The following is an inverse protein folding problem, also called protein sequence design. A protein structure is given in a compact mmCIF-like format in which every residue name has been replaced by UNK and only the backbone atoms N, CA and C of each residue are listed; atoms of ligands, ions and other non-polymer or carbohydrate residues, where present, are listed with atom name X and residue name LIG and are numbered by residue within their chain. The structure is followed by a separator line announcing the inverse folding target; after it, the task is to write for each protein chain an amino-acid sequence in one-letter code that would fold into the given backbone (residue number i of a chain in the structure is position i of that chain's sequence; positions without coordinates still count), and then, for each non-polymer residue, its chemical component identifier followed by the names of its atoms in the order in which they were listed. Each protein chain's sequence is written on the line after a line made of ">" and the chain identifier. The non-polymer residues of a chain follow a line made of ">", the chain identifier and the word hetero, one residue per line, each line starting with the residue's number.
data_IF_261102122670
#
_entry.id   IF_261102122670
#
_cell.length_a   1.000
_cell.length_b   1.000
_cell.length_c   1.000
_cell.angle_alpha   90.00
_cell.angle_beta   90.00
_cell.angle_gamma   90.00
#
_symmetry.space_group_name_H-M   'P 1'
#
loop_
_entity.id
_entity.type
_entity.pdbx_description
1 polymer ?
#
# COMPACT_ATOMS: atom_id res chain seq x y z
N UNK A 1 9.51 12.37 18.05
CA UNK A 1 9.20 12.52 16.25
C UNK A 1 8.69 14.20 15.77
N UNK A 2 8.23 14.59 16.95
CA UNK A 2 7.80 15.91 16.38
C UNK A 2 8.65 16.82 15.83
N UNK A 3 10.10 16.91 16.33
CA UNK A 3 10.99 17.09 15.56
C UNK A 3 11.43 16.83 14.57
N UNK A 4 11.43 16.18 13.62
CA UNK A 4 11.87 15.40 12.58
C UNK A 4 11.41 15.87 11.11
N UNK A 5 12.95 16.93 10.57
CA UNK A 5 12.96 17.74 9.60
C UNK A 5 13.03 17.30 8.18
N UNK A 6 12.58 15.80 8.07
CA UNK A 6 12.93 15.63 6.89
C UNK A 6 11.52 15.06 6.05
N UNK A 7 11.60 14.16 4.75
CA UNK A 7 11.15 13.71 4.30
C UNK A 7 9.76 13.52 5.10
N UNK A 8 8.80 12.55 4.55
CA UNK A 8 7.47 12.02 5.05
C UNK A 8 7.79 10.46 5.28
N UNK A 9 7.96 10.29 6.33
CA UNK A 9 8.23 8.48 6.83
C UNK A 9 6.91 7.87 7.24
N UNK A 10 7.15 7.06 7.65
CA UNK A 10 6.03 6.15 8.43
C UNK A 10 7.24 5.09 9.52
N UNK A 11 6.67 5.47 10.83
CA UNK A 11 7.99 5.10 11.78
C UNK A 11 7.32 4.23 12.17
N UNK A 12 7.48 2.74 12.62
CA UNK A 12 6.87 1.76 13.42
C UNK A 12 7.77 1.67 14.70
N UNK A 13 7.43 1.30 15.65
CA UNK A 13 8.54 0.98 17.04
C UNK A 13 8.05 0.27 17.84
N UNK A 14 8.99 -0.29 18.58
CA UNK A 14 8.37 -1.41 19.67
C UNK A 14 9.50 -1.33 21.06
N UNK A 15 8.79 -0.96 21.46
CA UNK A 15 9.85 -1.05 23.18
C UNK A 15 9.92 -1.85 23.90
N UNK A 16 10.74 -2.10 24.75
CA UNK A 16 10.96 -3.08 26.17
C UNK A 16 9.94 -3.41 26.86
N UNK A 17 9.17 -2.38 27.11
CA UNK A 17 7.86 -2.81 27.84
C UNK A 17 6.51 -3.64 27.26
N UNK A 18 7.03 -4.12 25.68
CA UNK A 18 6.28 -4.58 24.97
C UNK A 18 5.34 -3.64 24.61
N UNK A 19 5.21 -2.26 23.94
CA UNK A 19 3.98 -1.54 23.37
C UNK A 19 4.86 -1.20 22.00
N UNK A 20 3.69 -1.24 21.17
CA UNK A 20 4.37 -1.10 19.57
C UNK A 20 3.33 -0.14 19.42
N UNK A 21 3.65 0.89 18.34
CA UNK A 21 2.98 1.71 17.36
C UNK A 21 3.54 2.25 15.91
N UNK A 22 3.03 3.14 15.30
CA UNK A 22 3.42 3.54 14.42
C UNK A 22 2.68 5.12 14.01
N UNK A 23 3.83 6.00 13.67
CA UNK A 23 3.75 7.27 13.92
C UNK A 23 4.03 8.39 12.16
N UNK A 24 3.17 8.27 11.51
CA UNK A 24 3.40 9.21 10.37
C UNK A 24 4.40 10.52 10.85
N UNK A 25 5.77 10.38 10.72
CA UNK A 25 6.39 11.83 10.81
C UNK A 25 6.87 12.83 9.62
N UNK A 26 7.42 13.61 9.73
CA UNK A 26 7.70 14.35 8.73
C UNK A 26 6.81 15.78 8.57
N UNK A 27 7.67 16.73 7.58
CA UNK A 27 6.52 17.92 7.48
C UNK A 27 5.69 17.82 6.42
N UNK A 28 4.19 17.64 6.22
CA UNK A 28 3.03 17.80 5.52
C UNK A 28 3.23 19.37 5.17
N UNK A 29 3.49 19.37 3.96
CA UNK A 29 3.31 20.80 3.16
C UNK A 29 1.41 21.39 2.63
N UNK A 30 0.67 22.54 3.24
CA UNK A 30 -0.79 22.27 3.13
C UNK A 30 -0.68 23.64 1.63
N UNK A 31 -1.12 23.06 0.95
CA UNK A 31 -1.43 23.62 -0.29
C UNK A 31 -2.85 24.60 -0.44
N UNK A 32 -2.59 26.41 -0.48
CA UNK A 32 -3.50 27.37 -0.48
C UNK A 32 -4.50 27.02 -1.76
N UNK A 33 -4.73 26.21 -2.74
CA UNK A 33 -5.50 25.38 -3.47
C UNK A 33 -4.94 24.13 -4.21
N UNK A 34 -6.29 23.82 -4.64
CA UNK A 34 -5.97 22.19 -5.52
C UNK A 34 -5.27 21.47 -4.59
N UNK A 35 -5.54 19.91 -5.47
CA UNK A 35 -4.66 18.31 -4.30
C UNK A 35 -3.65 18.14 -5.03
N UNK A 36 -2.65 19.30 -5.98
CA UNK A 36 -1.77 18.59 -6.63
C UNK A 36 -1.49 17.12 -7.21
N UNK A 37 -2.92 17.21 -8.41
CA UNK A 37 -3.21 16.37 -9.49
C UNK A 37 -2.80 17.22 -10.52
N UNK A 38 -2.82 18.69 -10.55
CA UNK A 38 -2.82 19.31 -11.82
C UNK A 38 -1.92 20.28 -11.90
N UNK A 39 -1.01 20.70 -12.25
CA UNK A 39 -0.27 22.18 -13.02
C UNK A 39 -1.40 23.13 -12.57
N UNK A 40 -0.81 24.12 -11.77
CA UNK A 40 -1.27 25.62 -11.11
C UNK A 40 -0.23 26.29 -11.62
N UNK A 41 -0.67 27.61 -12.20
CA UNK A 41 -0.32 28.77 -12.64
C UNK A 41 0.45 29.18 -11.43
N UNK A 42 1.93 29.23 -12.02
CA UNK A 42 3.13 29.77 -10.74
C UNK A 42 2.85 31.16 -10.34
N UNK A 43 2.17 31.98 -10.97
CA UNK A 43 2.14 33.44 -10.68
C UNK A 43 0.71 33.94 -10.21
N UNK A 44 -0.05 32.78 -10.11
CA UNK A 44 -1.22 32.65 -9.40
C UNK A 44 -0.85 32.98 -8.06
N UNK A 45 -1.00 34.31 -6.82
CA UNK A 45 -0.90 34.25 -5.34
C UNK A 45 -1.86 33.56 -4.44
N UNK A 46 -2.99 32.79 -5.39
CA UNK A 46 -3.87 31.83 -4.55
C UNK A 46 -3.18 30.44 -4.65
N UNK A 47 -2.03 30.21 -5.59
CA UNK A 47 -1.53 29.07 -5.78
C UNK A 47 -0.11 28.80 -4.44
N UNK A 48 0.07 27.41 -4.45
CA UNK A 48 1.55 27.29 -3.68
C UNK A 48 1.22 26.94 -2.22
N UNK A 49 2.07 26.75 -1.60
CA UNK A 49 1.59 26.99 0.16
C UNK A 49 1.33 27.68 0.92
N UNK A 50 0.86 27.35 2.06
CA UNK A 50 0.42 27.92 3.47
C UNK A 50 2.12 28.35 4.21
N UNK A 51 2.18 29.12 4.78
CA UNK A 51 3.18 29.48 5.84
C UNK A 51 3.94 28.34 7.00
N UNK A 52 2.22 27.28 6.99
CA UNK A 52 2.31 26.41 8.01
C UNK A 52 1.98 25.20 7.37
N UNK A 53 2.80 23.74 8.10
CA UNK A 53 1.97 22.38 7.34
C UNK A 53 0.94 22.17 7.83
N UNK A 54 0.40 20.73 8.01
CA UNK A 54 -0.10 19.81 8.86
C UNK A 54 0.18 20.15 10.35
N UNK A 55 -0.19 19.85 11.54
CA UNK A 55 0.35 20.19 12.61
C UNK A 55 0.43 18.98 13.35
N UNK A 56 1.68 18.34 13.74
CA UNK A 56 2.35 17.10 14.41
C UNK A 56 1.53 16.25 15.21
N UNK A 57 0.46 16.89 15.83
CA UNK A 57 -0.90 16.19 16.84
C UNK A 57 -1.65 16.13 15.77
N UNK A 58 -1.76 16.30 14.25
CA UNK A 58 -3.37 15.65 13.59
C UNK A 58 -2.38 14.82 12.34
N UNK A 59 -1.22 14.46 12.61
CA UNK A 59 -0.64 14.03 11.95
C UNK A 59 -1.04 11.82 12.89
N UNK A 60 -1.45 11.09 11.61
CA UNK A 60 -1.70 10.08 11.58
C UNK A 60 -1.12 8.54 12.48
N UNK A 61 -1.43 8.37 13.34
CA UNK A 61 -0.72 7.80 14.43
C UNK A 61 -1.20 6.73 14.85
N UNK A 62 -1.20 5.31 15.27
CA UNK A 62 -1.65 4.05 15.93
C UNK A 62 -0.67 3.82 17.01
N UNK A 63 -1.09 3.43 18.50
CA UNK A 63 -0.48 2.91 19.31
C UNK A 63 -0.80 1.64 20.01
N UNK A 64 -0.78 0.68 20.43
CA UNK A 64 -1.09 -0.19 21.02
C UNK A 64 -2.18 -1.12 20.21
N UNK A 65 -2.43 -1.09 19.08
CA UNK A 65 -3.37 -1.53 18.34
C UNK A 65 -4.14 -2.95 18.47
N UNK A 66 -5.18 -2.58 18.60
CA UNK A 66 -5.92 -4.01 19.24
C UNK A 66 -5.99 -5.35 18.07
N UNK A 67 -5.42 -5.34 17.58
CA UNK A 67 -5.20 -6.69 16.41
C UNK A 67 -3.40 -7.06 16.96
N UNK A 68 -2.39 -6.46 17.92
CA UNK A 68 -1.41 -6.72 18.34
C UNK A 68 -0.53 -6.82 17.52
N UNK A 69 -0.67 -5.85 15.71
CA UNK A 69 0.56 -5.56 15.11
C UNK A 69 0.58 -4.46 14.34
N UNK A 70 1.30 -3.96 13.95
CA UNK A 70 0.99 -2.70 13.29
C UNK A 70 1.90 -2.61 11.78
N UNK A 71 1.10 -2.62 10.29
CA UNK A 71 1.69 -2.48 9.37
C UNK A 71 1.33 -1.19 8.33
N UNK A 72 2.57 -1.28 7.49
CA UNK A 72 2.29 0.11 6.54
C UNK A 72 3.00 -0.39 5.18
N UNK A 73 2.81 -0.20 4.37
CA UNK A 73 3.55 -0.64 2.91
C UNK A 73 3.36 0.44 1.80
N UNK A 74 3.28 1.48 1.99
CA UNK A 74 2.91 2.68 1.43
C UNK A 74 1.40 2.97 0.72
N UNK A 75 0.68 2.09 1.18
CA UNK A 75 -0.99 2.20 0.97
C UNK A 75 -1.25 3.55 2.31
N UNK A 76 -2.71 4.47 1.78
CA UNK A 76 -3.32 5.47 2.19
C UNK A 76 -2.96 5.11 4.20
N UNK A 77 -2.51 6.31 4.81
CA UNK A 77 -2.41 6.39 5.94
C UNK A 77 -3.84 6.40 6.70
N UNK A 78 -4.50 6.84 5.95
CA UNK A 78 -5.92 7.56 7.25
C UNK A 78 -7.09 6.73 6.43
N UNK A 79 -8.38 6.33 6.75
CA UNK A 79 -10.00 6.55 5.99
C UNK A 79 -9.99 7.79 5.67
N UNK A 80 -10.72 7.59 4.20
CA UNK A 80 -12.02 8.76 3.92
C UNK A 80 -12.75 9.16 4.74
N UNK A 81 -12.34 10.01 5.61
CA UNK A 81 -13.04 10.68 6.36
C UNK A 81 -12.97 12.69 6.44
N UNK A 82 -13.60 13.33 6.84
CA UNK A 82 -13.10 14.95 6.88
C UNK A 82 -12.43 15.00 7.77
N UNK A 83 -12.13 14.82 9.61
CA UNK A 83 -11.32 14.22 10.04
C UNK A 83 -9.95 14.28 10.52
N UNK A 84 -9.68 13.29 9.21
CA UNK A 84 -8.08 13.15 8.55
C UNK A 84 -7.03 14.37 7.84
N UNK A 85 -6.34 15.00 8.07
CA UNK A 85 -5.66 15.82 7.03
C UNK A 85 -5.09 15.30 6.05
N UNK A 86 -5.35 16.27 4.81
CA UNK A 86 -4.98 16.11 3.40
C UNK A 86 -3.37 15.62 3.28
N UNK A 87 -2.98 14.25 2.99
CA UNK A 87 -1.80 13.96 2.36
C UNK A 87 -1.30 13.58 1.52
N UNK A 88 -2.61 13.71 0.53
CA UNK A 88 -2.01 13.57 -0.62
C UNK A 88 -2.68 12.96 -1.62
N UNK A 89 -3.19 12.30 -3.06
CA UNK A 89 -3.57 11.81 -3.89
C UNK A 89 -3.27 10.72 -4.51
N UNK A 90 -1.62 10.35 -4.35
CA UNK A 90 -1.11 8.73 -5.00
C UNK A 90 -0.99 8.20 -3.74
N UNK A 91 -1.65 7.23 -3.28
CA UNK A 91 -1.69 5.77 -2.91
C UNK A 91 -0.89 4.95 -3.60
N UNK A 92 -0.66 4.00 -3.22
CA UNK A 92 0.12 2.83 -4.09
C UNK A 92 -1.27 1.77 -3.04
N UNK A 93 -1.83 1.10 -3.99
CA UNK A 93 -2.84 -0.36 -3.77
C UNK A 93 -2.70 -0.70 -2.21
N UNK A 94 -3.62 -1.30 -2.23
CA UNK A 94 -3.70 -1.90 -0.60
C UNK A 94 -3.24 -3.48 -0.42
N UNK A 95 -2.67 -3.91 -1.68
CA UNK A 95 -2.60 -5.60 -1.52
C UNK A 95 -1.61 -5.98 -0.37
N UNK A 96 -0.60 -4.94 -0.71
CA UNK A 96 0.81 -5.52 -0.11
C UNK A 96 0.64 -5.54 1.59
N UNK A 97 -0.04 -4.22 2.05
CA UNK A 97 -0.45 -3.77 3.47
C UNK A 97 -1.83 -5.22 3.91
N UNK A 98 -2.38 -5.18 2.81
CA UNK A 98 -3.34 -6.37 3.21
C UNK A 98 -2.88 -7.81 3.71
N UNK A 99 -1.83 -7.81 2.58
CA UNK A 99 -1.08 -9.08 2.72
C UNK A 99 -0.31 -9.59 3.93
N UNK A 100 0.60 -8.52 4.21
CA UNK A 100 0.70 -8.22 5.58
C UNK A 100 -0.02 -9.29 6.80
N UNK A 101 -1.28 -7.64 6.61
CA UNK A 101 -2.27 -7.93 8.11
C UNK A 101 -2.81 -8.75 7.81
N UNK A 102 -3.15 -10.13 6.63
CA UNK A 102 -3.24 -11.00 6.50
C UNK A 102 -2.31 -12.30 7.34
N UNK A 103 -1.08 -12.32 7.04
CA UNK A 103 -0.24 -12.98 7.70
C UNK A 103 -0.07 -12.43 9.02
N UNK A 104 -0.13 -11.34 9.46
CA UNK A 104 0.52 -11.21 10.65
C UNK A 104 -0.32 -11.80 11.49
N UNK A 105 -1.92 -11.46 10.76
CA UNK A 105 -2.97 -11.72 11.81
C UNK A 105 -3.11 -13.27 12.29
N UNK A 106 -2.30 -14.24 11.06
CA UNK A 106 -2.70 -15.51 11.08
C UNK A 106 -1.76 -16.55 12.09
N UNK A 107 -1.02 -15.57 12.95
CA UNK A 107 0.17 -16.37 13.82
C UNK A 107 0.53 -15.21 14.75
N UNK A 108 0.79 -15.72 15.87
CA UNK A 108 1.23 -14.68 17.24
C UNK A 108 2.51 -15.03 17.84
N UNK A 109 3.16 -16.55 17.41
CA UNK A 109 4.27 -16.91 17.35
C UNK A 109 5.55 -16.45 16.25
N UNK A 110 5.71 -15.02 15.87
CA UNK A 110 6.73 -14.63 15.23
C UNK A 110 8.04 -14.85 15.64
N UNK A 111 8.77 -15.34 14.82
CA UNK A 111 10.35 -14.93 14.99
C UNK A 111 10.96 -14.47 13.85
N UNK A 112 12.34 -14.12 13.82
CA UNK A 112 13.45 -13.65 13.04
C UNK A 112 12.95 -14.51 11.52
N UNK A 113 12.97 -15.64 11.73
CA UNK A 113 12.75 -16.80 10.34
C UNK A 113 11.49 -16.23 9.66
N UNK A 114 10.12 -16.24 10.98
CA UNK A 114 9.41 -15.83 10.17
C UNK A 114 8.91 -14.70 9.28
N UNK A 115 9.89 -14.08 9.61
CA UNK A 115 10.08 -12.22 9.56
C UNK A 115 10.40 -12.56 8.66
N UNK A 116 11.46 -12.55 8.30
CA UNK A 116 12.19 -12.77 6.93
C UNK A 116 11.41 -13.45 5.48
N UNK A 117 10.64 -14.84 6.04
CA UNK A 117 9.79 -15.42 5.09
C UNK A 117 8.57 -14.58 4.80
N UNK A 118 8.09 -13.29 5.85
CA UNK A 118 7.19 -12.70 5.11
C UNK A 118 7.77 -11.31 4.18
N UNK A 119 8.75 -11.15 4.82
CA UNK A 119 9.66 -10.36 3.48
C UNK A 119 9.65 -10.89 2.80
N UNK A 120 9.95 -11.82 1.66
CA UNK A 120 10.02 -13.06 1.01
C UNK A 120 8.97 -13.20 0.24
N UNK A 121 7.45 -12.67 0.94
CA UNK A 121 6.08 -13.41 0.74
C UNK A 121 5.93 -12.70 -0.83
N UNK A 122 5.42 -13.72 -1.87
CA UNK A 122 4.95 -13.06 -3.39
C UNK A 122 3.40 -13.81 -3.84
N UNK A 123 2.87 -13.88 -2.57
CA UNK A 123 1.23 -13.86 -3.26
C UNK A 123 0.88 -12.75 -3.59
N UNK A 124 -0.24 -13.18 -4.98
CA UNK A 124 -0.30 -12.09 -4.99
C UNK A 124 -2.66 -11.68 -5.08
N UNK A 125 -2.48 -10.86 -4.33
CA UNK A 125 -3.79 -10.56 -3.50
C UNK A 125 -4.65 -10.15 -5.08
N UNK A 126 -4.02 -9.20 -5.34
CA UNK A 126 -4.77 -9.24 -7.12
C UNK A 126 -5.35 -10.14 -7.66
N UNK A 127 -4.15 -11.13 -7.96
CA UNK A 127 -4.55 -12.31 -8.50
C UNK A 127 -6.04 -13.11 -7.93
N UNK A 128 -6.08 -13.06 -6.73
CA UNK A 128 -7.18 -14.03 -5.56
C UNK A 128 -8.17 -12.69 -5.74
N UNK A 129 -8.19 -11.66 -6.46
CA UNK A 129 -9.46 -11.12 -6.18
C UNK A 129 -10.25 -11.53 -7.65
N UNK A 130 -9.24 -11.42 -8.78
CA UNK A 130 -9.50 -11.14 -10.24
C UNK A 130 -9.75 -12.35 -11.04
N UNK A 131 -9.15 -13.45 -10.01
CA UNK A 131 -8.92 -14.67 -10.70
C UNK A 131 -10.28 -15.61 -11.18
N UNK A 132 -11.56 -15.82 -10.48
CA UNK A 132 -12.73 -16.13 -10.87
C UNK A 132 -13.06 -15.82 -12.55
N UNK A 133 -12.96 -14.14 -12.78
CA UNK A 133 -13.32 -13.43 -13.12
C UNK A 133 -12.55 -13.94 -14.75
N UNK A 134 -10.87 -14.24 -14.78
CA UNK A 134 -10.44 -14.43 -15.61
C UNK A 134 -10.26 -15.73 -16.20
N UNK A 135 -10.98 -16.72 -15.24
CA UNK A 135 -10.84 -17.76 -15.56
C UNK A 135 -11.65 -18.06 -16.68
N UNK A 136 -12.85 -17.44 -16.21
CA UNK A 136 -14.37 -17.88 -16.92
C UNK A 136 -14.69 -17.04 -18.61
N UNK A 137 -13.63 -16.24 -18.67
CA UNK A 137 -13.53 -15.95 -19.87
C UNK A 137 -13.81 -17.18 -20.84
N UNK A 138 -14.51 -16.81 -21.83
CA UNK A 138 -14.09 -17.50 -23.13
C UNK A 138 -13.15 -18.04 -23.89
N UNK A 139 -12.35 -18.66 -24.04
CA UNK A 139 -11.35 -19.56 -24.66
C UNK A 139 -11.17 -19.19 -26.33
N UNK A 140 -10.28 -17.94 -26.88
CA UNK A 140 -10.17 -18.53 -27.92
C UNK A 140 -8.67 -19.15 -28.22
N UNK A 141 -8.13 -19.21 -29.89
CA UNK A 141 -7.17 -19.88 -29.69
C UNK A 141 -5.91 -19.05 -29.45
N UNK A 142 -6.09 -18.10 -29.31
CA UNK A 142 -4.69 -17.07 -29.07
C UNK A 142 -4.78 -17.03 -27.38
N UNK A 143 -6.00 -17.14 -26.74
CA UNK A 143 -6.24 -17.34 -25.27
C UNK A 143 -6.01 -18.60 -24.86
N UNK A 144 -6.58 -19.55 -25.29
CA UNK A 144 -6.59 -21.03 -24.50
C UNK A 144 -5.54 -21.13 -23.71
N UNK A 145 -4.64 -21.09 -24.45
CA UNK A 145 -3.25 -21.47 -23.51
C UNK A 145 -2.80 -20.72 -22.39
N UNK A 146 -2.61 -19.22 -22.87
CA UNK A 146 -2.95 -18.61 -21.22
C UNK A 146 -3.66 -18.62 -20.30
N UNK A 147 -5.05 -18.89 -20.65
CA UNK A 147 -5.93 -19.42 -19.57
C UNK A 147 -5.68 -20.65 -18.76
N UNK A 148 -5.30 -21.88 -19.58
CA UNK A 148 -5.25 -22.67 -19.00
C UNK A 148 -4.17 -22.97 -17.93
N UNK A 149 -2.56 -21.93 -18.61
CA UNK A 149 -1.57 -21.71 -17.08
C UNK A 149 -2.54 -21.05 -16.14
N UNK A 150 -3.33 -19.84 -15.87
CA UNK A 150 -3.69 -19.09 -15.16
C UNK A 150 -4.65 -19.86 -14.54
N UNK A 151 -5.34 -20.78 -15.15
CA UNK A 151 -6.42 -22.00 -13.72
C UNK A 151 -5.43 -22.83 -13.20
N UNK A 152 -4.48 -22.81 -13.44
CA UNK A 152 -3.77 -24.08 -12.09
C UNK A 152 -2.78 -23.20 -11.57
N UNK A 153 -2.63 -21.82 -11.54
CA UNK A 153 -1.67 -20.77 -11.20
C UNK A 153 -1.60 -20.95 -9.43
N UNK A 154 -1.35 -20.84 -8.85
CA UNK A 154 -1.30 -20.79 -7.38
C UNK A 154 -1.40 -19.43 -6.61
N UNK A 155 -0.83 -18.66 -7.40
CA UNK A 155 -0.89 -17.04 -7.33
C UNK A 155 0.55 -16.49 -6.77
N UNK A 156 1.28 -17.13 -6.95
CA UNK A 156 2.84 -17.31 -6.08
C UNK A 156 3.24 -16.13 -7.46
N UNK A 157 3.85 -14.93 -7.71
CA UNK A 157 4.70 -14.66 -8.23
C UNK A 157 6.23 -14.76 -8.45
N UNK A 158 6.49 -16.29 -8.91
CA UNK A 158 7.89 -16.57 -8.51
C UNK A 158 8.47 -15.97 -10.13
N UNK A 159 9.88 -15.90 -10.09
CA UNK A 159 10.51 -15.91 -11.12
C UNK A 159 10.74 -16.90 -12.49
N UNK A 160 10.17 -18.31 -12.20
CA UNK A 160 10.12 -19.33 -12.87
C UNK A 160 8.25 -19.58 -13.57
N UNK A 161 7.39 -18.48 -12.97
CA UNK A 161 6.07 -19.02 -13.25
C UNK A 161 5.87 -18.40 -14.31
N UNK A 162 5.42 -19.04 -15.43
CA UNK A 162 5.04 -18.35 -17.10
C UNK A 162 3.51 -17.41 -16.54
N UNK A 163 2.64 -18.16 -15.87
CA UNK A 163 1.06 -18.15 -15.37
C UNK A 163 1.63 -16.55 -14.50
N UNK A 164 2.58 -15.70 -13.78
CA UNK A 164 2.64 -14.32 -13.45
C UNK A 164 2.74 -13.93 -14.57
N UNK A 165 3.81 -14.44 -14.92
CA UNK A 165 4.37 -13.19 -16.35
C UNK A 165 3.17 -12.88 -17.13
N UNK A 166 1.83 -13.91 -17.31
CA UNK A 166 1.01 -13.59 -18.08
C UNK A 166 0.24 -12.64 -17.31
N UNK A 167 0.06 -13.26 -16.08
CA UNK A 167 -0.88 -11.78 -15.32
C UNK A 167 -0.22 -10.71 -14.86
N UNK A 168 1.02 -10.43 -14.85
CA UNK A 168 1.84 -9.20 -14.75
C UNK A 168 1.54 -8.46 -15.50
N UNK A 169 2.09 -8.76 -17.01
CA UNK A 169 1.48 -8.01 -18.26
C UNK A 169 -0.24 -7.97 -18.51
N UNK A 170 -0.74 -8.72 -18.21
CA UNK A 170 -2.36 -8.38 -18.42
C UNK A 170 -2.46 -7.42 -17.04
N UNK A 171 -2.22 -6.46 -16.42
CA UNK A 171 -2.49 -6.25 -14.88
C UNK A 171 -1.98 -4.77 -15.71
N UNK A 172 -0.38 -5.11 -16.67
CA UNK A 172 -0.02 -4.16 -16.63
C UNK A 172 -0.73 -3.18 -17.84
N UNK A 173 -0.72 -4.03 -18.50
CA UNK A 173 -1.83 -3.50 -19.80
C UNK A 173 -2.67 -2.81 -19.90
N UNK A 174 -3.55 -3.09 -18.73
CA UNK A 174 -4.83 -2.81 -17.95
C UNK A 174 -4.44 -1.50 -17.97
N UNK A 175 -4.06 -1.69 -16.55
CA UNK A 175 -3.43 -0.02 -16.43
C UNK A 175 -2.91 1.36 -17.28
N UNK A 176 -2.82 0.76 -18.40
CA UNK A 176 -2.60 1.55 -19.55
C UNK A 176 -3.60 2.36 -20.31
N UNK A 177 -5.17 1.48 -20.54
CA UNK A 177 -6.01 2.13 -21.04
C UNK A 177 -7.10 3.12 -20.26
#
# INVERSE_FOLDING_TARGET
>A
FAHWPLLIQNVAYADADGAIGWQLVGEVPVRRTGWGTLPLPAADPATGWQDEGVPFEQMPFESNPATGFVATANNKPTADDDAAPFLGVDWLDGYRAGRISEALAARDDWDVAATQALQLDQVSLAWREVRDIIIDLDATPDTERPLALLAEWDGIVSAGSAAASIFEEFVHEMGRR
#
